data_IF_226443565704
#
_entry.id   IF_226443565704
#
_cell.length_a   1.000
_cell.length_b   1.000
_cell.length_c   1.000
_cell.angle_alpha   90.00
_cell.angle_beta   90.00
_cell.angle_gamma   90.00
#
_symmetry.space_group_name_H-M   'P 1'
#
loop_
_entity.id
_entity.type
_entity.pdbx_description
1 polymer ?
#
# COMPACT_ATOMS: atom_id res chain seq x y z
N UNK A 1 -31.87 -8.73 -32.94
CA UNK A 1 -30.92 -9.11 -31.44
C UNK A 1 -30.71 -9.01 -30.63
N UNK A 2 -30.68 -9.04 -29.35
CA UNK A 2 -30.23 -8.71 -28.30
C UNK A 2 -29.26 -10.01 -27.48
N UNK A 3 -28.06 -9.37 -26.84
CA UNK A 3 -28.10 -9.28 -25.40
C UNK A 3 -26.61 -8.56 -25.32
N UNK A 4 -26.78 -7.83 -24.75
CA UNK A 4 -25.39 -6.88 -24.51
C UNK A 4 -24.86 -7.99 -23.18
N UNK A 5 -23.39 -7.95 -23.31
CA UNK A 5 -22.58 -9.09 -22.59
C UNK A 5 -22.14 -8.10 -21.37
N UNK A 6 -23.01 -8.05 -20.49
CA UNK A 6 -22.05 -7.36 -18.96
C UNK A 6 -20.88 -7.59 -18.99
N UNK A 7 -19.66 -7.28 -18.99
CA UNK A 7 -18.34 -7.35 -18.59
C UNK A 7 -18.86 -6.71 -17.40
N UNK A 8 -18.10 -7.42 -16.72
CA UNK A 8 -18.57 -7.54 -14.51
C UNK A 8 -17.46 -5.52 -13.99
N UNK A 9 -17.55 -5.31 -13.26
CA UNK A 9 -17.18 -4.11 -13.03
C UNK A 9 -15.55 -3.84 -12.75
N UNK A 10 -15.34 -3.00 -12.95
CA UNK A 10 -13.80 -2.36 -12.75
C UNK A 10 -13.88 -1.86 -11.62
N UNK A 11 -14.88 -1.48 -10.58
CA UNK A 11 -14.59 -0.79 -9.62
C UNK A 11 -14.53 -1.10 -7.95
N UNK A 12 -13.47 -1.75 -7.41
CA UNK A 12 -13.46 -2.57 -6.83
C UNK A 12 -11.81 -2.93 -6.27
N UNK A 13 -10.74 -2.76 -7.17
CA UNK A 13 -9.82 -2.84 -7.27
C UNK A 13 -9.00 -1.56 -6.97
N UNK A 14 -8.19 -1.64 -5.49
CA UNK A 14 -8.03 -0.29 -4.82
C UNK A 14 -6.75 0.36 -5.46
N UNK A 15 -5.76 1.32 -5.78
CA UNK A 15 -5.23 1.97 -6.34
C UNK A 15 -3.95 1.72 -5.65
N UNK A 16 -3.31 0.82 -5.81
CA UNK A 16 -2.09 0.43 -5.67
C UNK A 16 -0.83 1.51 -5.20
N UNK A 17 -1.00 2.74 -5.32
CA UNK A 17 -0.35 3.92 -4.75
C UNK A 17 -1.29 4.42 -3.32
N UNK A 18 -2.34 3.94 -3.03
CA UNK A 18 -3.61 4.64 -1.99
C UNK A 18 -3.23 3.67 -0.95
N UNK A 19 -2.98 2.20 -1.37
CA UNK A 19 -2.49 0.85 -0.29
C UNK A 19 -1.09 1.29 -0.17
N UNK A 20 -0.25 1.34 -1.03
CA UNK A 20 1.05 1.81 -0.51
C UNK A 20 1.23 2.83 0.27
N UNK A 21 0.33 4.13 0.03
CA UNK A 21 0.55 4.95 1.19
C UNK A 21 0.11 4.42 2.87
N UNK A 22 -1.16 3.83 2.56
CA UNK A 22 -1.56 2.85 3.74
C UNK A 22 -0.65 2.55 4.46
N UNK A 23 0.36 1.33 4.22
CA UNK A 23 1.04 0.65 4.62
C UNK A 23 2.69 1.57 4.97
N UNK A 24 2.25 2.64 4.53
CA UNK A 24 3.85 3.50 5.04
C UNK A 24 3.16 4.43 5.98
N UNK A 25 2.14 4.90 6.17
CA UNK A 25 1.76 5.16 7.41
C UNK A 25 1.54 3.98 8.47
N UNK A 26 1.11 2.82 8.34
CA UNK A 26 0.76 1.93 9.41
C UNK A 26 3.16 1.36 9.62
N UNK A 27 3.52 2.22 8.78
CA UNK A 27 5.20 1.47 9.41
C UNK A 27 5.73 2.70 10.17
N UNK A 28 5.51 3.89 9.67
CA UNK A 28 5.67 4.93 10.93
C UNK A 28 5.17 4.89 11.98
N UNK A 29 3.69 4.06 11.97
CA UNK A 29 3.80 4.25 13.76
C UNK A 29 3.54 3.21 14.09
N UNK A 30 4.50 2.19 13.40
CA UNK A 30 4.77 1.04 14.26
C UNK A 30 6.30 1.50 14.85
N UNK A 31 7.10 2.58 13.97
CA UNK A 31 8.36 3.32 14.53
C UNK A 31 8.24 4.05 15.83
N UNK A 32 6.75 5.17 15.60
CA UNK A 32 6.86 5.70 16.08
C UNK A 32 6.12 5.50 17.86
N UNK A 33 5.33 4.04 18.00
CA UNK A 33 5.09 3.44 19.29
C UNK A 33 6.35 2.90 19.54
N UNK A 34 7.47 2.46 19.22
CA UNK A 34 8.70 1.63 19.34
C UNK A 34 8.54 0.24 19.79
N UNK A 35 7.60 -0.30 18.76
CA UNK A 35 7.07 -1.96 19.41
C UNK A 35 8.26 -2.85 18.35
N UNK A 36 8.12 -4.35 18.91
CA UNK A 36 9.31 -4.78 18.72
C UNK A 36 9.75 -5.08 16.98
N UNK A 37 8.69 -4.42 15.91
CA UNK A 37 9.01 -4.52 14.76
C UNK A 37 9.39 -3.08 14.20
N UNK A 38 9.72 -2.25 14.87
CA UNK A 38 9.95 -0.60 14.57
C UNK A 38 11.43 -0.54 13.82
N UNK A 39 12.62 -1.23 14.71
CA UNK A 39 13.62 -1.36 13.51
C UNK A 39 13.13 -1.85 11.89
N UNK A 40 12.58 -3.35 12.03
CA UNK A 40 12.08 -3.89 10.66
C UNK A 40 11.61 -2.94 9.86
N UNK A 41 10.60 -2.21 10.35
CA UNK A 41 9.39 -0.78 9.47
C UNK A 41 10.36 0.11 9.23
N UNK A 42 11.42 0.65 10.11
CA UNK A 42 12.78 1.82 9.31
C UNK A 42 13.23 1.10 8.12
N UNK A 43 13.82 -0.20 8.12
CA UNK A 43 14.16 -0.69 7.38
C UNK A 43 13.45 -0.65 5.88
N UNK A 44 12.22 -1.17 6.01
CA UNK A 44 11.42 -1.34 5.16
C UNK A 44 11.03 0.11 4.16
N UNK A 45 10.71 1.36 5.24
CA UNK A 45 10.68 2.61 4.85
C UNK A 45 11.65 2.88 3.74
N UNK A 46 13.41 2.56 4.50
CA UNK A 46 14.36 3.33 3.50
C UNK A 46 14.63 2.60 2.34
N UNK A 47 14.20 1.05 2.57
CA UNK A 47 14.41 0.60 0.87
C UNK A 47 13.18 0.83 -0.35
N UNK A 48 11.97 1.57 0.02
CA UNK A 48 11.19 2.09 -0.69
C UNK A 48 11.66 3.61 -1.17
N UNK A 49 12.28 4.20 -0.03
CA UNK A 49 12.48 5.55 -0.67
C UNK A 49 13.88 5.21 -1.54
N UNK A 50 14.49 3.79 -1.41
CA UNK A 50 15.78 3.43 -2.46
C UNK A 50 15.06 2.98 -3.43
N UNK A 51 14.67 3.04 -3.81
CA UNK A 51 13.79 2.05 -4.93
C UNK A 51 13.09 3.18 -5.52
N UNK A 52 12.90 4.22 -5.13
CA UNK A 52 12.24 5.33 -5.48
C UNK A 52 10.55 5.19 -6.19
N UNK A 53 9.85 4.52 -4.83
CA UNK A 53 8.52 4.49 -4.94
C UNK A 53 8.33 5.38 -4.57
N UNK A 54 9.05 6.06 -3.87
CA UNK A 54 8.68 7.42 -3.10
C UNK A 54 8.67 8.95 -4.25
#
# INVERSE_FOLDING_TARGET
>A
MSTTGHTPNADDDPDPWEELAEHEDTLEMLIEEDVAMAEDAEILLDELEERRYR
#
